data_IF_439675763405
#
_entry.id   IF_439675763405
#
_cell.length_a   1.000
_cell.length_b   1.000
_cell.length_c   1.000
_cell.angle_alpha   90.00
_cell.angle_beta   90.00
_cell.angle_gamma   90.00
#
_symmetry.space_group_name_H-M   'P 1'
#
loop_
_entity.id
_entity.type
_entity.pdbx_description
1 polymer ?
#
# COMPACT_ATOMS: atom_id res chain seq x y z
N UNK A 1 -14.93 8.43 -30.21
CA UNK A 1 -13.58 7.90 -30.09
C UNK A 1 -12.78 8.82 -31.68
N UNK A 2 -11.81 9.54 -31.70
CA UNK A 2 -10.40 8.67 -31.98
C UNK A 2 -9.11 9.68 -31.00
N UNK A 3 -8.60 9.44 -29.92
CA UNK A 3 -7.30 9.62 -30.41
C UNK A 3 -6.15 8.11 -29.79
N UNK A 4 -6.49 7.23 -28.74
CA UNK A 4 -5.81 6.43 -28.15
C UNK A 4 -4.17 7.58 -27.11
N UNK A 5 -4.28 8.25 -27.11
CA UNK A 5 -3.60 8.68 -25.96
C UNK A 5 -3.99 8.31 -24.55
N UNK A 6 -3.59 7.95 -23.18
CA UNK A 6 -4.04 8.35 -21.86
C UNK A 6 -3.88 10.16 -21.77
N UNK A 7 -5.45 10.18 -21.69
CA UNK A 7 -5.19 11.88 -20.86
C UNK A 7 -4.59 11.52 -19.51
N UNK A 8 -3.67 12.14 -19.03
CA UNK A 8 -2.52 12.73 -18.08
C UNK A 8 -3.41 14.11 -17.88
N UNK A 9 -3.81 14.67 -17.23
CA UNK A 9 -4.22 15.97 -16.99
C UNK A 9 -2.96 16.08 -16.29
N UNK A 10 -2.58 17.39 -16.85
CA UNK A 10 -1.01 18.37 -16.66
C UNK A 10 -1.23 18.55 -15.22
N UNK A 11 -0.15 18.10 -14.29
CA UNK A 11 -0.34 18.23 -13.08
C UNK A 11 0.62 20.01 -12.62
N UNK A 12 -0.47 20.98 -12.55
CA UNK A 12 0.08 22.05 -11.92
C UNK A 12 0.87 22.13 -10.57
N UNK A 13 1.91 22.94 -10.70
CA UNK A 13 2.87 23.22 -9.55
C UNK A 13 1.79 24.42 -8.71
N UNK A 14 0.93 23.77 -7.56
CA UNK A 14 0.50 24.59 -6.15
C UNK A 14 1.49 24.66 -5.46
N UNK A 15 2.06 25.43 -4.61
CA UNK A 15 3.49 25.08 -3.42
C UNK A 15 2.22 25.07 -2.71
N UNK A 16 3.01 24.55 -0.81
CA UNK A 16 2.93 25.01 0.04
C UNK A 16 1.87 25.62 0.58
N UNK A 17 1.03 25.37 1.80
CA UNK A 17 1.32 25.27 3.63
C UNK A 17 0.23 25.21 4.06
N UNK A 18 0.10 24.62 5.36
CA UNK A 18 -0.79 24.71 6.55
C UNK A 18 -1.81 22.96 6.78
N UNK A 19 -0.98 22.48 7.50
CA UNK A 19 -1.90 22.14 9.08
C UNK A 19 -3.10 21.17 8.63
N UNK A 20 -3.02 19.98 9.59
CA UNK A 20 -3.65 19.57 10.72
C UNK A 20 -4.73 19.03 9.99
N UNK A 21 -5.42 17.64 9.70
CA UNK A 21 -6.83 16.96 9.93
C UNK A 21 -6.53 15.68 10.02
N UNK A 22 -7.68 15.15 11.65
CA UNK A 22 -7.04 13.46 11.55
C UNK A 22 -8.22 12.87 10.73
N UNK A 23 -8.33 11.21 10.92
CA UNK A 23 -8.35 10.44 10.16
C UNK A 23 -10.31 10.46 9.88
N UNK A 24 -10.51 11.00 9.40
CA UNK A 24 -12.18 11.25 9.25
C UNK A 24 -12.52 10.35 7.68
N UNK A 25 -13.27 9.62 8.11
CA UNK A 25 -14.00 8.63 6.49
C UNK A 25 -15.04 9.41 6.24
N UNK A 26 -14.71 10.37 5.17
CA UNK A 26 -15.78 11.68 4.03
C UNK A 26 -16.46 10.63 3.23
N UNK A 27 -17.96 10.48 3.44
CA UNK A 27 -19.24 10.07 2.36
C UNK A 27 -19.21 11.28 2.00
N UNK A 28 -19.08 11.55 0.32
CA UNK A 28 -19.31 12.38 -0.21
C UNK A 28 -20.56 11.85 -1.36
N UNK A 29 -21.63 12.85 -1.87
CA UNK A 29 -22.78 12.43 -2.40
C UNK A 29 -22.25 12.65 -4.08
N UNK A 30 -22.09 11.13 -4.25
CA UNK A 30 -21.56 10.75 -6.02
C UNK A 30 -22.42 10.32 -7.13
N UNK A 31 -23.81 10.37 -6.91
CA UNK A 31 -24.90 9.45 -7.56
C UNK A 31 -25.67 10.30 -8.82
N UNK A 32 -25.45 11.57 -8.96
CA UNK A 32 -25.48 12.32 -10.18
C UNK A 32 -24.55 12.78 -11.10
N UNK A 33 -23.20 12.44 -10.25
CA UNK A 33 -22.01 13.10 -11.43
C UNK A 33 -21.77 12.47 -12.77
N UNK A 34 -21.30 12.87 -13.56
CA UNK A 34 -20.85 11.84 -14.74
C UNK A 34 -19.05 11.55 -14.24
N UNK A 35 -18.66 10.55 -14.88
CA UNK A 35 -18.01 9.14 -14.67
C UNK A 35 -16.66 10.01 -14.45
N UNK A 36 -16.48 11.36 -15.31
CA UNK A 36 -15.35 12.33 -15.22
C UNK A 36 -15.36 12.77 -13.98
N UNK A 37 -16.73 13.60 -13.55
CA UNK A 37 -16.59 14.68 -12.68
C UNK A 37 -16.27 13.43 -11.41
N UNK A 38 -16.50 12.60 -11.07
CA UNK A 38 -16.05 11.66 -10.25
C UNK A 38 -14.74 11.37 -9.66
N UNK A 39 -14.19 10.99 -11.18
CA UNK A 39 -12.69 10.96 -11.77
C UNK A 39 -12.24 11.96 -11.02
N UNK A 40 -12.10 13.13 -11.32
CA UNK A 40 -12.11 14.86 -11.04
C UNK A 40 -12.01 14.85 -9.70
N UNK A 41 -13.12 14.33 -9.19
CA UNK A 41 -13.76 14.67 -7.81
C UNK A 41 -12.64 13.69 -6.94
N UNK A 42 -12.59 12.80 -7.05
CA UNK A 42 -11.52 11.43 -6.17
C UNK A 42 -9.80 11.97 -6.25
N UNK A 43 -9.54 12.50 -7.49
CA UNK A 43 -8.53 13.05 -7.45
C UNK A 43 -8.03 14.19 -6.80
N UNK A 44 -8.96 15.15 -6.55
CA UNK A 44 -8.93 16.48 -5.99
C UNK A 44 -8.67 15.98 -4.59
N UNK A 45 -9.68 15.25 -3.90
CA UNK A 45 -10.30 15.00 -2.31
C UNK A 45 -8.89 14.11 -2.18
N UNK A 46 -8.41 13.17 -2.91
CA UNK A 46 -7.24 12.55 -2.31
C UNK A 46 -5.23 12.82 -2.91
N UNK A 47 -5.96 13.74 -3.74
CA UNK A 47 -4.70 14.03 -4.50
C UNK A 47 -3.90 15.00 -3.21
N UNK A 48 -4.97 15.60 -2.48
CA UNK A 48 -4.39 17.38 -1.88
C UNK A 48 -3.71 16.30 -0.42
N UNK A 49 -4.10 14.87 0.13
CA UNK A 49 -3.91 14.16 0.90
C UNK A 49 -2.72 13.37 0.73
N UNK A 50 -1.67 14.22 1.29
CA UNK A 50 -0.04 13.75 0.77
C UNK A 50 0.13 12.46 1.62
N UNK A 51 -0.81 11.78 2.13
CA UNK A 51 -0.36 10.50 2.66
C UNK A 51 -1.56 8.99 1.90
N UNK A 52 -0.99 8.32 1.65
CA UNK A 52 -1.57 7.40 1.67
C UNK A 52 -2.72 6.20 1.91
N UNK A 53 -2.88 7.72 3.52
CA UNK A 53 -4.10 6.85 4.28
C UNK A 53 -5.48 7.43 4.04
N UNK A 54 -5.67 8.52 3.17
CA UNK A 54 -6.66 9.19 2.85
C UNK A 54 -7.77 8.01 1.80
N UNK A 55 -8.53 7.64 2.47
CA UNK A 55 -9.43 7.01 1.74
C UNK A 55 -11.45 7.61 1.79
N UNK A 56 -11.64 7.38 0.68
CA UNK A 56 -13.18 7.92 0.24
C UNK A 56 -13.99 6.67 0.29
N UNK A 57 -14.70 6.24 0.58
CA UNK A 57 -16.22 5.53 0.35
C UNK A 57 -16.94 6.01 -0.31
N UNK A 58 -17.25 5.37 -1.02
CA UNK A 58 -18.58 6.01 -1.88
C UNK A 58 -19.60 3.96 -1.85
N UNK A 59 -20.80 4.64 -1.68
CA UNK A 59 -22.50 3.37 -1.50
C UNK A 59 -22.66 3.19 -2.80
N UNK A 60 -22.04 1.77 -2.95
CA UNK A 60 -23.30 0.91 -4.19
C UNK A 60 -24.15 1.71 -4.69
N UNK A 61 -25.24 2.06 -3.43
CA UNK A 61 -26.47 2.42 -3.67
C UNK A 61 -26.57 3.92 -4.42
N UNK A 62 -25.60 4.72 -4.22
CA UNK A 62 -25.36 6.30 -5.14
C UNK A 62 -24.24 5.77 -6.57
N UNK A 63 -23.50 4.71 -6.06
CA UNK A 63 -22.70 4.38 -7.89
C UNK A 63 -22.37 2.91 -8.15
N UNK A 64 -23.12 2.30 -9.03
CA UNK A 64 -23.50 1.00 -9.10
C UNK A 64 -22.02 0.40 -10.26
N UNK A 65 -21.58 1.41 -10.76
CA UNK A 65 -20.53 0.68 -11.76
C UNK A 65 -19.34 1.71 -11.97
N UNK A 66 -18.04 1.39 -11.73
CA UNK A 66 -16.95 2.42 -11.78
C UNK A 66 -16.77 2.51 -13.54
N UNK A 67 -16.17 3.80 -13.36
CA UNK A 67 -16.00 4.57 -14.89
C UNK A 67 -15.13 3.33 -15.65
N UNK A 68 -15.50 3.46 -17.07
CA UNK A 68 -14.61 1.92 -17.43
C UNK A 68 -13.12 2.19 -18.28
N UNK A 69 -12.82 3.44 -17.62
CA UNK A 69 -10.91 3.86 -17.54
C UNK A 69 -10.18 3.18 -16.56
N UNK A 70 -11.01 2.85 -15.32
CA UNK A 70 -10.58 2.55 -14.01
C UNK A 70 -10.28 0.58 -14.70
N UNK A 71 -8.99 0.48 -14.95
CA UNK A 71 -8.55 -0.90 -15.17
C UNK A 71 -8.49 -1.81 -13.89
N UNK A 72 -8.99 -2.90 -13.93
CA UNK A 72 -9.22 -3.99 -12.89
C UNK A 72 -7.54 -4.30 -13.32
N UNK A 73 -7.22 -4.45 -11.71
CA UNK A 73 -5.80 -4.80 -11.04
C UNK A 73 -6.11 -5.90 -9.88
N UNK A 74 -4.75 -6.72 -9.79
CA UNK A 74 -4.38 -8.01 -9.34
C UNK A 74 -3.43 -7.20 -8.51
N UNK A 75 -2.99 -6.23 -8.75
CA UNK A 75 -1.61 -6.36 -8.06
C UNK A 75 -2.15 -4.74 -6.81
N UNK A 76 -1.91 -5.33 -5.47
CA UNK A 76 -2.66 -5.13 -4.35
C UNK A 76 -2.75 -5.88 -3.17
N UNK A 77 -2.66 -5.72 -1.74
CA UNK A 77 -3.28 -6.43 -1.52
C UNK A 77 -5.03 -6.53 -1.28
N UNK A 78 -5.61 -7.60 -1.32
CA UNK A 78 -7.08 -7.53 -1.94
C UNK A 78 -7.70 -6.79 -0.60
N UNK A 79 -7.52 -7.29 0.91
CA UNK A 79 -8.17 -6.46 1.90
C UNK A 79 -9.43 -6.95 2.26
N UNK A 80 -10.01 -8.10 1.68
CA UNK A 80 -11.52 -8.43 1.35
C UNK A 80 -12.28 -8.00 0.28
N UNK A 81 -11.43 -7.29 -0.60
CA UNK A 81 -12.49 -6.70 -1.49
C UNK A 81 -12.83 -7.76 -2.86
N UNK A 82 -13.74 -7.81 -3.46
CA UNK A 82 -14.09 -8.25 -4.64
C UNK A 82 -13.48 -8.13 -6.02
N UNK A 83 -13.42 -7.00 -6.15
CA UNK A 83 -12.23 -6.57 -7.38
C UNK A 83 -11.47 -5.54 -6.70
N UNK A 84 -10.66 -4.81 -7.52
CA UNK A 84 -9.27 -4.04 -7.21
C UNK A 84 -9.70 -3.04 -8.85
N UNK A 85 -9.24 -1.90 -8.74
CA UNK A 85 -9.14 -0.91 -9.69
C UNK A 85 -8.34 0.27 -9.93
N UNK A 86 -7.56 0.67 -11.03
CA UNK A 86 -6.53 1.32 -11.07
C UNK A 86 -6.96 2.50 -12.05
N UNK A 87 -6.69 3.63 -11.86
CA UNK A 87 -6.15 4.94 -12.90
C UNK A 87 -5.32 5.80 -11.97
N UNK A 88 -3.89 5.75 -12.80
CA UNK A 88 -2.56 6.46 -12.72
C UNK A 88 -2.37 6.21 -11.01
N UNK A 89 -2.24 6.76 -10.08
CA UNK A 89 -2.46 6.74 -8.85
C UNK A 89 -3.38 6.50 -7.84
N UNK A 90 -4.63 6.40 -8.37
CA UNK A 90 -5.99 6.33 -7.70
C UNK A 90 -6.49 4.84 -7.79
N UNK A 91 -6.55 4.08 -6.46
CA UNK A 91 -7.11 2.50 -6.21
C UNK A 91 -7.93 2.79 -6.01
N UNK A 92 -8.61 1.64 -6.31
CA UNK A 92 -10.45 1.62 -5.57
C UNK A 92 -10.59 0.34 -5.49
N UNK A 93 -11.10 -0.27 -3.95
CA UNK A 93 -11.37 -1.55 -3.81
C UNK A 93 -12.65 -1.44 -3.87
N UNK A 94 -13.75 -2.96 -4.81
CA UNK A 94 -14.93 -3.11 -4.74
C UNK A 94 -15.27 -3.66 -3.53
N UNK A 95 -16.24 -3.85 -2.78
CA UNK A 95 -16.65 -4.55 -1.82
C UNK A 95 -18.07 -4.74 -2.40
N UNK A 96 -18.84 -5.83 -1.74
CA UNK A 96 -20.45 -5.69 -1.86
C UNK A 96 -21.40 -4.47 -1.67
N UNK A 97 -21.27 -4.11 -1.27
CA UNK A 97 -21.86 -2.46 -0.85
C UNK A 97 -21.05 -1.47 -0.92
N UNK A 98 -20.14 -1.25 -1.29
CA UNK A 98 -19.42 -0.14 -1.31
C UNK A 98 -18.50 0.33 -2.31
N UNK A 99 -17.90 1.43 -2.63
CA UNK A 99 -16.59 1.34 -3.12
C UNK A 99 -15.07 1.80 -2.28
N UNK A 100 -13.97 1.92 -2.23
CA UNK A 100 -13.16 2.46 -1.05
C UNK A 100 -12.00 2.82 -2.21
N UNK A 101 -12.07 3.79 -2.04
CA UNK A 101 -10.82 5.03 -3.20
C UNK A 101 -9.48 5.30 -2.14
N UNK A 102 -8.64 5.53 -2.63
CA UNK A 102 -7.34 6.03 -2.04
C UNK A 102 -6.27 6.34 -3.06
N UNK A 103 -5.12 7.31 -2.61
CA UNK A 103 -4.50 7.75 -3.69
C UNK A 103 -3.04 6.87 -3.24
N UNK A 104 -1.96 6.32 -3.98
CA UNK A 104 -0.95 5.77 -4.00
C UNK A 104 0.04 6.80 -3.51
N UNK A 105 1.28 6.66 -3.23
CA UNK A 105 2.25 7.66 -3.17
C UNK A 105 3.38 7.76 -4.40
N UNK A 106 3.31 6.39 -4.69
CA UNK A 106 4.17 5.64 -6.10
C UNK A 106 2.93 5.04 -6.65
N UNK A 107 3.00 5.10 -8.21
CA UNK A 107 2.46 3.96 -9.19
C UNK A 107 2.97 3.08 -9.32
N UNK A 108 2.98 1.38 -8.58
CA UNK A 108 3.92 0.55 -8.78
C UNK A 108 4.41 -0.10 -10.38
N UNK A 109 3.11 0.47 -11.28
CA UNK A 109 3.74 -0.11 -12.46
C UNK A 109 4.27 0.76 -13.44
N UNK A 110 5.05 1.96 -12.68
CA UNK A 110 6.44 2.89 -13.60
C UNK A 110 7.35 2.92 -12.51
N UNK A 111 7.06 3.30 -11.17
CA UNK A 111 7.66 3.14 -9.81
C UNK A 111 7.93 2.28 -8.80
N UNK A 112 8.27 0.77 -9.27
CA UNK A 112 8.17 -0.60 -8.68
C UNK A 112 8.93 -0.34 -6.85
N UNK A 113 10.02 0.70 -7.34
CA UNK A 113 10.60 0.88 -5.94
C UNK A 113 10.29 2.02 -5.34
N UNK A 114 9.70 3.09 -6.01
CA UNK A 114 9.31 4.23 -5.11
C UNK A 114 8.18 3.89 -4.47
N UNK A 115 7.37 3.20 -4.71
CA UNK A 115 5.79 2.39 -4.03
C UNK A 115 6.44 1.19 -2.69
N UNK A 116 7.54 0.49 -3.16
CA UNK A 116 8.10 -0.59 -2.12
C UNK A 116 8.51 0.06 -0.65
N UNK A 117 9.36 1.22 -1.03
CA UNK A 117 10.10 2.48 -0.18
C UNK A 117 9.00 3.60 0.83
N UNK A 118 8.21 3.70 -0.20
CA UNK A 118 6.80 4.97 0.67
C UNK A 118 5.84 3.94 0.59
N UNK A 119 5.22 3.39 0.18
CA UNK A 119 3.76 2.62 0.41
C UNK A 119 4.01 1.20 1.02
N UNK A 120 5.39 0.71 0.96
CA UNK A 120 5.00 -0.86 1.63
C UNK A 120 6.50 -1.40 2.31
N UNK A 121 7.04 -0.18 3.19
CA UNK A 121 8.34 -0.07 3.45
C UNK A 121 8.06 -1.89 4.60
N UNK A 122 7.32 -2.34 5.19
CA UNK A 122 6.95 -3.33 5.91
C UNK A 122 7.74 -4.86 5.45
N UNK A 123 7.32 -4.70 3.86
CA UNK A 123 8.00 -5.54 2.76
C UNK A 123 9.41 -5.52 2.42
N UNK A 124 9.63 -4.45 2.28
CA UNK A 124 11.48 -4.13 2.42
C UNK A 124 12.06 -4.87 3.47
N UNK A 125 11.61 -4.19 4.68
CA UNK A 125 12.08 -4.55 6.18
C UNK A 125 11.62 -6.45 6.35
N UNK A 126 10.99 -7.22 5.66
CA UNK A 126 10.91 -8.47 5.66
C UNK A 126 11.36 -9.13 4.40
N UNK A 127 11.73 -8.35 3.28
CA UNK A 127 12.73 -8.91 2.25
C UNK A 127 14.42 -8.95 2.96
N UNK A 128 14.69 -7.85 3.25
CA UNK A 128 16.21 -7.50 4.12
C UNK A 128 15.75 -8.65 5.27
N UNK A 129 15.36 -8.78 5.98
CA UNK A 129 15.28 -9.66 7.05
C UNK A 129 15.63 -11.43 6.38
N UNK A 130 14.84 -11.74 5.58
CA UNK A 130 14.43 -12.85 4.79
C UNK A 130 16.22 -13.30 4.10
N UNK A 131 16.90 -12.81 3.49
CA UNK A 131 17.96 -12.23 2.76
C UNK A 131 18.89 -12.49 4.23
N UNK A 132 19.39 -11.65 5.29
CA UNK A 132 20.22 -11.72 6.04
C UNK A 132 20.02 -13.29 6.79
N UNK A 133 18.88 -13.24 6.87
CA UNK A 133 18.46 -14.87 7.49
C UNK A 133 18.71 -15.89 7.20
N UNK A 134 18.79 -15.98 5.76
CA UNK A 134 18.91 -17.18 4.09
C UNK A 134 20.39 -17.18 4.23
N UNK A 135 21.12 -15.98 4.47
CA UNK A 135 22.54 -15.97 4.36
C UNK A 135 23.32 -16.75 5.46
N UNK A 136 22.74 -16.37 6.84
CA UNK A 136 23.22 -17.00 8.25
C UNK A 136 23.01 -18.87 7.77
N UNK A 137 21.96 -18.95 7.54
CA UNK A 137 21.37 -20.15 7.67
C UNK A 137 22.89 -21.17 6.45
N UNK A 138 22.63 -20.39 5.40
CA UNK A 138 23.68 -20.98 4.22
C UNK A 138 25.01 -21.22 4.67
N UNK A 139 25.15 -20.00 5.61
CA UNK A 139 26.88 -20.26 6.19
C UNK A 139 27.37 -21.35 6.66
N UNK A 140 25.97 -21.66 7.89
CA UNK A 140 26.09 -22.45 9.07
C UNK A 140 25.67 -24.33 8.10
N UNK A 141 25.61 -23.92 7.13
CA UNK A 141 25.60 -25.48 5.91
C UNK A 141 26.18 -25.89 5.27
N UNK A 142 27.20 -24.76 4.96
CA UNK A 142 28.44 -24.48 4.17
C UNK A 142 29.93 -25.03 4.92
N UNK A 143 29.70 -24.55 6.08
CA UNK A 143 30.58 -24.92 7.07
C UNK A 143 31.05 -26.49 7.39
N UNK A 144 32.13 -26.36 7.56
CA UNK A 144 32.47 -27.98 7.98
C UNK A 144 32.00 -28.67 9.33
N UNK A 145 31.19 -28.12 9.93
CA UNK A 145 30.63 -28.36 11.27
C UNK A 145 29.78 -29.67 11.23
N UNK A 146 29.95 -30.74 12.23
CA UNK A 146 29.11 -31.79 12.09
C UNK A 146 27.86 -31.70 12.17
N UNK A 147 26.76 -32.72 11.77
CA UNK A 147 25.34 -32.67 11.37
C UNK A 147 24.70 -31.77 12.26
N UNK A 148 24.74 -32.55 13.38
CA UNK A 148 24.24 -31.97 14.83
C UNK A 148 24.14 -30.71 15.29
N UNK A 149 25.62 -30.19 15.33
CA UNK A 149 26.06 -28.68 15.45
C UNK A 149 25.08 -27.70 14.19
N UNK A 150 24.89 -28.03 13.26
CA UNK A 150 24.50 -27.45 12.12
C UNK A 150 22.82 -26.86 12.57
N UNK A 151 22.43 -28.32 12.82
CA UNK A 151 21.00 -28.80 13.76
C UNK A 151 20.99 -27.34 14.56
N UNK A 152 21.55 -27.55 15.54
CA UNK A 152 21.38 -26.82 16.58
C UNK A 152 21.76 -25.47 16.42
N UNK A 153 23.30 -24.77 15.66
CA UNK A 153 23.03 -23.33 15.34
C UNK A 153 22.23 -23.34 14.50
N UNK A 154 21.45 -23.75 13.82
CA UNK A 154 20.09 -23.40 12.67
C UNK A 154 18.79 -22.68 13.49
N UNK A 155 18.32 -24.04 14.93
CA UNK A 155 17.65 -23.61 16.00
C UNK A 155 18.01 -22.92 16.86
N UNK A 156 19.34 -22.40 17.36
CA UNK A 156 19.53 -21.14 18.49
C UNK A 156 19.64 -20.56 17.31
N UNK A 157 19.89 -19.92 16.47
CA UNK A 157 20.10 -18.65 15.93
C UNK A 157 18.27 -18.07 15.59
N UNK A 158 17.40 -18.49 15.53
CA UNK A 158 15.91 -19.39 15.26
C UNK A 158 15.30 -18.66 16.67
N UNK A 159 15.79 -19.24 17.38
CA UNK A 159 15.35 -18.40 18.86
C UNK A 159 15.85 -17.04 19.30
N UNK A 160 17.10 -16.70 18.92
CA UNK A 160 17.73 -15.78 19.17
C UNK A 160 17.28 -14.56 18.49
N UNK A 161 16.76 -14.78 16.78
CA UNK A 161 15.62 -14.03 16.19
C UNK A 161 14.72 -13.97 16.62
N UNK A 162 13.72 -14.48 17.59
CA UNK A 162 12.41 -14.43 17.74
C UNK A 162 12.95 -13.62 19.27
N UNK A 163 13.78 -13.82 20.07
CA UNK A 163 14.10 -13.38 21.24
C UNK A 163 14.31 -11.30 20.95
N UNK A 164 15.41 -11.50 20.37
CA UNK A 164 15.26 -10.01 19.77
C UNK A 164 14.46 -9.18 18.84
N UNK A 165 13.43 -9.68 18.50
CA UNK A 165 12.25 -9.36 18.04
C UNK A 165 11.48 -8.96 18.87
N UNK A 166 11.14 -10.13 19.61
CA UNK A 166 10.20 -9.66 21.20
C UNK A 166 10.64 -8.40 21.96
N UNK A 167 12.37 -8.54 21.85
CA UNK A 167 12.80 -7.45 22.72
C UNK A 167 12.57 -5.88 22.13
N UNK A 168 12.83 -6.22 20.75
CA UNK A 168 11.84 -4.82 20.35
C UNK A 168 10.84 -4.12 20.26
N UNK A 169 9.97 -5.36 19.98
CA UNK A 169 8.44 -4.69 20.21
C UNK A 169 8.05 -4.47 21.24
N UNK A 170 8.87 -4.37 22.85
CA UNK A 170 8.65 -4.18 23.71
C UNK A 170 9.01 -2.59 24.35
N UNK A 171 10.70 -2.44 23.21
CA UNK A 171 10.72 -0.41 23.44
C UNK A 171 9.73 -0.07 22.71
N UNK A 172 8.98 -0.39 21.78
CA UNK A 172 8.33 0.41 20.93
C UNK A 172 6.64 0.71 21.86
N UNK A 173 6.69 -0.06 22.81
CA UNK A 173 5.27 -0.20 23.55
C UNK A 173 5.17 0.58 24.91
N UNK A 174 6.56 0.74 25.19
CA UNK A 174 7.24 1.73 26.29
C UNK A 174 6.54 3.49 25.39
N UNK A 175 5.46 3.95 25.97
CA UNK A 175 5.12 5.32 26.03
C UNK A 175 6.49 5.41 26.31
N UNK A 176 7.22 6.96 25.46
CA UNK A 176 7.72 7.80 25.54
C UNK A 176 7.74 8.93 27.14
N UNK A 177 8.48 8.76 28.19
CA UNK A 177 7.77 9.08 29.22
C UNK A 177 9.04 10.66 29.05
#
# INVERSE_FOLDING_TARGET
MPDGRPWIMPYGDAGLDGEGAGVGQHTADYGTISDEELTYQLQKELGDQSSGTAKITIPKGIRQHMPPWFEETRLGYPMGSTRQYRFGRLHVHEYEDRYVAHMDNANPRYDPLGHLVKDAPEVLIGLGGAAFGGKIVADILRSDMPRGYKIAAVIASSIAGIAATYMLSKKFKEPSG
#
